data_IF_637616591749
#
_entry.id   IF_637616591749
#
_cell.length_a   1.000
_cell.length_b   1.000
_cell.length_c   1.000
_cell.angle_alpha   90.00
_cell.angle_beta   90.00
_cell.angle_gamma   90.00
#
_symmetry.space_group_name_H-M   'P 1'
#
loop_
_entity.id
_entity.type
_entity.pdbx_description
1 polymer ?
#
# COMPACT_ATOMS: atom_id res chain seq x y z
N UNK A 1 9.63 20.21 -4.78
CA UNK A 1 8.67 20.64 -4.97
C UNK A 1 8.83 21.95 -5.91
N UNK A 2 9.07 22.90 -5.32
CA UNK A 2 9.57 24.71 -5.84
C UNK A 2 10.12 24.32 -7.69
N UNK A 3 11.30 23.22 -7.54
CA UNK A 3 11.37 23.05 -8.73
C UNK A 3 10.36 22.47 -10.00
N UNK A 4 9.97 21.31 -9.11
CA UNK A 4 8.63 21.26 -10.09
C UNK A 4 7.29 22.07 -10.64
N UNK A 5 7.29 23.05 -9.65
CA UNK A 5 6.73 24.31 -10.40
C UNK A 5 7.30 25.04 -11.08
N UNK A 6 8.70 25.30 -10.81
CA UNK A 6 9.04 25.92 -11.79
C UNK A 6 9.29 25.76 -13.37
N UNK A 7 9.23 24.37 -13.30
CA UNK A 7 9.38 23.64 -14.34
C UNK A 7 8.49 23.38 -15.03
N UNK A 8 6.65 23.65 -14.73
CA UNK A 8 5.29 23.40 -15.14
C UNK A 8 4.55 22.19 -14.79
N UNK A 9 5.43 21.49 -13.86
CA UNK A 9 4.61 20.07 -13.24
C UNK A 9 3.72 20.47 -12.12
N UNK A 10 3.08 19.27 -12.09
CA UNK A 10 2.28 19.30 -10.74
C UNK A 10 3.45 18.56 -9.71
N UNK A 11 4.02 19.24 -8.57
CA UNK A 11 4.75 18.78 -7.43
C UNK A 11 3.73 17.38 -7.20
N UNK A 12 2.40 17.80 -6.60
CA UNK A 12 2.11 15.97 -6.17
C UNK A 12 1.81 15.25 -6.83
N UNK A 13 1.65 15.05 -7.96
CA UNK A 13 1.77 13.59 -8.41
C UNK A 13 3.07 13.27 -9.15
N UNK A 14 3.93 14.43 -9.20
CA UNK A 14 5.39 14.24 -9.76
C UNK A 14 6.35 13.87 -8.40
N UNK A 15 6.36 13.80 -7.24
CA UNK A 15 6.91 13.77 -6.49
C UNK A 15 6.25 13.53 -5.03
N UNK A 16 5.29 14.26 -4.35
CA UNK A 16 4.43 13.64 -2.98
C UNK A 16 4.04 12.08 -3.69
N UNK A 17 3.57 12.08 -4.53
CA UNK A 17 2.60 10.74 -4.66
C UNK A 17 3.76 9.73 -5.21
N UNK A 18 4.89 9.94 -5.50
CA UNK A 18 5.83 9.00 -5.51
C UNK A 18 6.68 8.28 -4.66
N UNK A 19 6.75 9.35 -3.65
CA UNK A 19 7.50 9.34 -2.46
C UNK A 19 6.47 8.73 -1.26
N UNK A 20 5.47 8.80 -1.46
CA UNK A 20 4.17 7.95 -0.47
C UNK A 20 4.26 6.69 -1.35
N UNK A 21 4.11 6.37 -2.13
CA UNK A 21 4.06 5.22 -2.82
C UNK A 21 5.56 4.58 -1.98
N UNK A 22 6.91 4.90 -2.55
CA UNK A 22 8.21 4.12 -1.94
C UNK A 22 7.73 4.05 -0.56
N UNK A 23 7.25 5.08 0.47
CA UNK A 23 7.01 4.50 1.64
C UNK A 23 5.62 2.83 2.01
N UNK A 24 4.80 3.45 1.04
CA UNK A 24 4.67 2.30 1.12
C UNK A 24 5.08 1.29 1.26
N UNK A 25 5.50 1.03 0.18
CA UNK A 25 6.67 0.11 -0.40
C UNK A 25 7.21 -0.75 0.74
N UNK A 26 7.96 0.36 1.34
CA UNK A 26 8.83 -0.30 2.48
C UNK A 26 8.32 -0.34 3.77
N UNK A 27 6.83 -0.15 3.83
CA UNK A 27 6.09 -0.51 4.95
C UNK A 27 5.40 -2.24 4.56
N UNK A 28 5.54 -2.43 3.39
CA UNK A 28 5.35 -3.90 2.72
C UNK A 28 6.33 -4.77 3.72
N UNK A 29 7.34 -4.12 3.00
CA UNK A 29 8.79 -4.95 2.93
C UNK A 29 8.92 -5.50 4.54
N UNK A 30 8.32 -4.36 5.64
CA UNK A 30 8.83 -4.85 7.36
C UNK A 30 7.31 -6.20 7.12
N UNK A 31 6.82 -6.38 6.74
CA UNK A 31 5.81 -7.66 6.91
C UNK A 31 5.69 -8.94 6.24
N UNK A 32 6.39 -9.02 5.45
CA UNK A 32 7.32 -9.84 4.31
C UNK A 32 8.98 -9.87 4.53
N UNK A 33 9.56 -10.59 5.19
CA UNK A 33 11.02 -10.66 5.17
C UNK A 33 11.25 -12.22 4.77
N UNK A 34 11.04 -13.08 5.18
CA UNK A 34 11.51 -14.63 4.81
C UNK A 34 10.19 -15.22 4.18
N UNK A 35 10.31 -16.49 3.68
CA UNK A 35 9.43 -17.37 2.75
C UNK A 35 8.20 -17.56 3.66
N UNK A 36 8.28 -17.82 5.03
CA UNK A 36 7.47 -18.35 5.71
C UNK A 36 6.57 -17.25 6.42
N UNK A 37 6.87 -15.35 6.13
CA UNK A 37 6.71 -14.88 6.92
C UNK A 37 5.19 -14.72 5.91
N UNK A 38 3.99 -14.64 7.22
CA UNK A 38 2.48 -14.07 6.70
C UNK A 38 1.90 -13.05 7.74
N UNK A 39 1.56 -12.26 6.74
CA UNK A 39 0.39 -11.19 7.48
C UNK A 39 -0.40 -10.81 7.01
N UNK A 40 -1.27 -9.25 7.14
CA UNK A 40 -2.15 -8.51 6.53
C UNK A 40 -1.45 -7.56 7.09
N UNK A 41 -2.07 -6.38 5.89
CA UNK A 41 -1.55 -5.13 5.19
C UNK A 41 -3.20 -4.32 5.61
N UNK A 42 -3.07 -3.52 6.70
CA UNK A 42 -4.47 -2.87 6.74
C UNK A 42 -4.28 -1.24 6.28
N UNK A 43 -4.95 -0.74 5.47
CA UNK A 43 -4.74 0.71 5.23
C UNK A 43 -6.46 1.81 5.24
N UNK A 44 -6.08 2.22 5.95
CA UNK A 44 -7.42 3.12 6.74
C UNK A 44 -7.51 4.45 6.30
N UNK A 45 -6.96 4.68 4.82
CA UNK A 45 -7.47 5.45 4.14
C UNK A 45 -7.94 5.47 2.88
N UNK A 46 -9.62 6.18 2.93
CA UNK A 46 -10.10 5.74 2.12
C UNK A 46 -10.14 6.25 0.51
N UNK A 47 -8.64 7.15 0.65
CA UNK A 47 -8.05 8.18 -0.57
C UNK A 47 -7.64 6.88 -1.74
N UNK A 48 -7.67 5.81 -1.08
CA UNK A 48 -6.93 4.84 -1.92
C UNK A 48 -7.60 4.38 -2.32
N UNK A 49 -9.19 4.36 -2.07
CA UNK A 49 -10.47 3.83 -3.34
C UNK A 49 -11.34 5.27 -4.32
N UNK A 50 -11.29 6.30 -3.09
CA UNK A 50 -11.55 7.80 -3.87
C UNK A 50 -11.25 8.26 -4.51
N UNK A 51 -9.65 8.14 -4.98
CA UNK A 51 -8.78 9.49 -5.54
C UNK A 51 -8.66 8.11 -7.13
N UNK A 52 -8.18 9.05 -7.95
CA UNK A 52 -7.34 8.47 -9.13
C UNK A 52 -6.05 7.86 -9.01
N UNK A 53 -5.35 8.53 -8.08
CA UNK A 53 -4.04 7.64 -7.98
C UNK A 53 -3.97 6.71 -6.86
N UNK A 54 -5.15 6.57 -6.34
CA UNK A 54 -5.40 5.17 -5.49
C UNK A 54 -5.16 4.02 -6.22
N UNK A 55 -5.19 3.67 -7.47
CA UNK A 55 -4.68 3.01 -8.76
C UNK A 55 -3.54 2.28 -8.43
N UNK A 56 -2.57 3.32 -8.63
CA UNK A 56 -0.94 3.45 -8.52
C UNK A 56 -0.37 3.19 -7.48
N UNK A 57 -1.08 3.66 -6.15
CA UNK A 57 -0.42 2.69 -5.01
C UNK A 57 -0.90 1.17 -4.92
N UNK A 58 -2.37 0.61 -5.04
CA UNK A 58 -2.59 -0.34 -5.18
C UNK A 58 -1.79 -1.49 -6.12
N UNK A 59 -1.37 -0.84 -7.51
CA UNK A 59 -0.58 -1.89 -8.12
C UNK A 59 0.81 -1.33 -7.70
N UNK A 60 1.01 -0.73 -6.85
CA UNK A 60 2.73 -0.86 -6.40
C UNK A 60 2.83 -1.79 -5.38
N UNK A 61 2.20 -2.22 -4.86
CA UNK A 61 1.82 -3.28 -4.09
C UNK A 61 2.19 -4.91 -5.08
N UNK A 62 2.96 -5.75 -3.85
CA UNK A 62 2.95 -7.47 -4.65
C UNK A 62 1.62 -7.77 -4.53
N UNK A 63 1.53 -8.67 -5.50
CA UNK A 63 0.11 -8.77 -5.87
C UNK A 63 0.01 -9.88 -5.03
N UNK A 64 -1.38 -9.37 -4.45
CA UNK A 64 -2.00 -10.13 -2.96
C UNK A 64 -3.70 -10.07 -2.95
N UNK A 65 -4.44 -11.22 -2.23
CA UNK A 65 -5.80 -11.12 -2.32
C UNK A 65 -6.17 -9.50 -1.13
N UNK A 66 -7.30 -8.97 -1.57
CA UNK A 66 -7.61 -7.56 -1.02
C UNK A 66 -9.23 -8.23 -0.79
N UNK A 67 -9.60 -7.15 0.74
CA UNK A 67 -10.79 -7.68 1.37
C UNK A 67 -11.31 -6.21 2.19
N UNK A 68 -12.70 -5.98 1.98
CA UNK A 68 -13.09 -4.84 2.58
C UNK A 68 -14.10 -5.35 4.45
N UNK A 69 -13.87 -7.00 4.12
CA UNK A 69 -14.41 -7.94 5.37
C UNK A 69 -13.21 -8.27 5.85
N UNK A 70 -12.92 -7.69 7.43
CA UNK A 70 -12.55 -7.62 8.20
C UNK A 70 -12.45 -9.08 8.75
N UNK A 71 -13.48 -10.10 8.97
CA UNK A 71 -13.29 -11.58 9.61
C UNK A 71 -12.44 -12.15 8.53
N UNK A 72 -12.97 -11.93 7.15
CA UNK A 72 -11.62 -12.80 6.32
C UNK A 72 -10.55 -12.04 6.76
N UNK A 73 -10.02 -11.11 6.79
CA UNK A 73 -8.31 -10.96 7.69
C UNK A 73 -8.01 -11.76 8.64
N UNK A 74 -9.14 -11.82 9.96
CA UNK A 74 -8.83 -12.73 11.23
C UNK A 74 -8.94 -13.87 10.56
N UNK A 75 -9.83 -14.12 9.96
CA UNK A 75 -9.86 -15.93 9.41
C UNK A 75 -8.51 -15.88 8.77
N UNK A 76 -7.72 -15.32 8.11
CA UNK A 76 -6.64 -15.50 7.62
C UNK A 76 -5.44 -15.49 8.49
N UNK A 77 -5.55 -14.50 8.94
CA UNK A 77 -3.98 -14.55 10.56
C UNK A 77 -4.59 -16.01 11.23
N UNK A 78 -5.93 -15.99 11.67
CA UNK A 78 -6.03 -17.32 12.72
C UNK A 78 -5.59 -18.77 12.09
N UNK A 79 -5.68 -18.83 10.79
CA UNK A 79 -5.57 -20.27 9.97
C UNK A 79 -4.02 -20.72 10.04
N UNK A 80 -2.79 -19.47 10.25
CA UNK A 80 -1.80 -20.21 10.85
C UNK A 80 -1.25 -20.64 12.34
N UNK A 81 -2.37 -20.40 13.21
CA UNK A 81 -2.37 -21.04 14.63
C UNK A 81 -2.42 -22.07 14.86
N UNK A 82 -3.04 -22.50 13.89
CA UNK A 82 -3.73 -24.34 13.70
C UNK A 82 -2.87 -25.54 13.34
N UNK A 83 -1.29 -25.34 12.95
CA UNK A 83 -0.45 -25.92 12.79
C UNK A 83 0.75 -26.10 13.66
#
# INVERSE_FOLDING_TARGET
MEDCRLRGGDPFDEVQLPDAVITLKQGVGRLIRDVDDRGVLVICDNRLVMRPYGATFIASLPPAPRTRDIDRAVRFLAASEAE
#
